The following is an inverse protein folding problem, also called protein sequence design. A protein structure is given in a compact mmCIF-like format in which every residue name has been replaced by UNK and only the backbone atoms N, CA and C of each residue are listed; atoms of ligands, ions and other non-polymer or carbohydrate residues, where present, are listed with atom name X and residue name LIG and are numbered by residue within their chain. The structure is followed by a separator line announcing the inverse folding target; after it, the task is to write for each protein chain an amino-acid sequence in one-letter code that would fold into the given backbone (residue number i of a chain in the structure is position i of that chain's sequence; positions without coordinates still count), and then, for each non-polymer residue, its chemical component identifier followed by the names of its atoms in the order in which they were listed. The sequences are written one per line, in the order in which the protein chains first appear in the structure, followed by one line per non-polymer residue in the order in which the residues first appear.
data_IF_298027921943
#
_entry.id   IF_298027921943
#
_cell.length_a   1.000
_cell.length_b   1.000
_cell.length_c   1.000
_cell.angle_alpha   90.00
_cell.angle_beta   90.00
_cell.angle_gamma   90.00
#
_symmetry.space_group_name_H-M   'P 1'
#
loop_
_entity.id
_entity.type
_entity.pdbx_description
1 polymer ?
#
# COMPACT_ATOMS: atom_id res chain seq x y z
N UNK A 1 -11.06 2.12 16.50
CA UNK A 1 -10.86 1.04 16.74
C UNK A 1 -12.58 0.21 16.70
N UNK A 2 -12.99 -0.85 16.46
CA UNK A 2 -14.11 -1.57 16.42
C UNK A 2 -14.61 -2.44 17.04
N UNK A 3 -15.96 -2.72 17.76
CA UNK A 3 -16.48 -3.87 18.26
C UNK A 3 -17.77 -4.30 17.82
N UNK A 4 -17.70 -5.38 17.57
CA UNK A 4 -18.48 -6.80 16.87
C UNK A 4 -19.84 -6.94 17.75
N UNK A 5 -21.02 -6.11 17.28
CA UNK A 5 -22.24 -6.19 18.46
C UNK A 5 -23.11 -8.16 18.35
N UNK A 6 -23.26 -8.19 16.56
CA UNK A 6 -23.78 -9.47 16.64
C UNK A 6 -23.39 -10.19 16.20
N UNK A 7 -21.54 -10.29 16.28
CA UNK A 7 -20.95 -11.62 15.54
C UNK A 7 -20.51 -12.27 17.24
N UNK A 8 -21.63 -13.77 17.06
CA UNK A 8 -21.35 -14.69 18.20
C UNK A 8 -20.00 -15.30 18.21
N UNK A 9 -19.80 -15.93 17.15
CA UNK A 9 -18.47 -16.50 17.16
C UNK A 9 -17.20 -15.51 16.35
N UNK A 10 -16.06 -15.70 17.55
CA UNK A 10 -15.28 -14.97 17.25
C UNK A 10 -15.00 -13.16 17.04
N UNK A 11 -16.27 -12.82 18.01
CA UNK A 11 -16.31 -11.20 18.30
C UNK A 11 -15.30 -10.83 18.55
N UNK A 12 -14.60 -9.71 17.87
CA UNK A 12 -14.01 -8.40 17.70
C UNK A 12 -13.82 -7.62 19.07
N UNK A 13 -13.34 -7.11 19.92
CA UNK A 13 -13.53 -6.45 21.17
C UNK A 13 -12.60 -5.22 20.66
N UNK A 14 -12.97 -4.07 20.20
CA UNK A 14 -12.07 -2.96 20.39
C UNK A 14 -10.96 -2.89 19.12
N UNK A 15 -11.11 -4.00 18.52
CA UNK A 15 -10.05 -4.15 17.46
C UNK A 15 -9.59 -3.23 16.70
N UNK A 16 -8.11 -2.90 16.29
CA UNK A 16 -7.94 -2.14 15.69
C UNK A 16 -7.46 -2.65 14.25
N UNK A 17 -8.85 -1.66 13.50
CA UNK A 17 -8.55 -1.84 11.80
C UNK A 17 -7.61 -1.58 10.96
N UNK A 18 -6.24 -0.82 11.96
CA UNK A 18 -5.34 0.13 11.02
C UNK A 18 -6.06 1.20 10.32
N UNK A 19 -7.29 1.18 10.30
CA UNK A 19 -7.83 1.94 8.68
C UNK A 19 -7.62 3.70 9.86
N UNK A 20 -7.54 4.64 8.83
CA UNK A 20 -7.18 6.29 9.57
C UNK A 20 -8.29 7.00 8.45
N UNK A 21 -8.99 7.79 9.06
CA UNK A 21 -10.59 8.94 9.17
C UNK A 21 -10.55 9.10 9.89
N UNK A 22 -11.45 9.90 9.48
CA UNK A 22 -12.63 10.62 10.25
C UNK A 22 -14.19 10.09 10.37
N UNK A 23 -15.35 10.25 11.30
CA UNK A 23 -16.29 9.88 11.79
C UNK A 23 -17.36 11.18 11.18
N UNK A 24 -18.18 11.05 10.81
CA UNK A 24 -18.79 11.82 10.02
C UNK A 24 -20.52 11.43 10.46
N UNK A 25 -21.47 12.38 10.22
CA UNK A 25 -22.72 11.88 10.44
C UNK A 25 -22.72 12.69 8.68
N UNK A 26 -24.06 10.99 8.38
CA UNK A 26 -24.54 11.22 6.98
C UNK A 26 -25.70 11.04 6.62
N UNK A 27 -26.83 11.52 6.04
CA UNK A 27 -28.24 11.44 5.96
C UNK A 27 -27.79 11.12 4.26
N UNK A 28 -28.85 10.00 3.66
CA UNK A 28 -28.90 9.24 2.27
C UNK A 28 -30.36 9.68 2.39
N UNK A 29 -30.29 10.23 0.88
CA UNK A 29 -31.87 10.01 0.01
C UNK A 29 -32.64 8.90 0.15
N UNK A 30 -31.40 7.42 0.46
CA UNK A 30 -32.79 6.00 0.82
C UNK A 30 -32.95 6.18 2.06
N UNK A 31 -33.23 7.33 3.04
CA UNK A 31 -33.95 7.04 4.47
C UNK A 31 -32.51 6.72 5.28
N UNK A 32 -31.52 6.24 5.12
CA UNK A 32 -30.44 5.53 5.85
C UNK A 32 -29.79 6.71 6.50
N UNK A 33 -29.94 6.81 7.65
CA UNK A 33 -29.01 8.26 8.82
C UNK A 33 -27.81 7.38 9.61
N UNK A 34 -26.68 7.93 9.88
CA UNK A 34 -25.84 7.46 10.95
C UNK A 34 -24.43 8.43 10.85
N UNK A 35 -24.07 7.39 12.24
CA UNK A 35 -22.14 7.88 11.99
C UNK A 35 -21.79 6.73 10.79
N UNK A 36 -20.81 7.24 9.88
CA UNK A 36 -19.65 7.04 9.40
C UNK A 36 -18.57 7.00 9.29
N UNK A 37 -17.49 6.27 8.50
CA UNK A 37 -15.78 6.21 8.93
C UNK A 37 -16.35 6.75 7.45
N UNK A 38 -15.34 8.06 7.07
CA UNK A 38 -14.72 8.67 5.66
C UNK A 38 -13.14 8.10 6.18
N UNK A 39 -13.05 7.15 5.29
CA UNK A 39 -11.93 6.70 4.67
C UNK A 39 -10.81 7.56 4.53
N UNK A 40 -9.76 7.59 4.73
CA UNK A 40 -8.43 8.70 4.25
C UNK A 40 -7.41 7.52 4.09
N UNK A 41 -7.09 6.61 4.88
CA UNK A 41 -5.96 5.31 4.34
C UNK A 41 -5.69 4.63 5.23
N UNK A 42 -4.82 4.11 5.87
CA UNK A 42 -4.06 3.01 6.27
C UNK A 42 -2.75 3.68 7.64
N UNK A 43 -2.67 3.42 8.52
CA UNK A 43 -1.86 3.71 9.42
C UNK A 43 -0.41 2.20 10.35
N UNK A 44 -1.12 1.34 9.30
CA UNK A 44 0.22 0.61 9.88
C UNK A 44 0.55 -0.27 8.66
N UNK A 45 1.42 0.30 7.76
CA UNK A 45 2.08 0.15 6.71
C UNK A 45 1.64 -1.01 5.55
N UNK A 46 0.15 -1.17 5.98
CA UNK A 46 -0.41 -2.46 4.60
C UNK A 46 -0.58 -1.62 3.43
N UNK A 47 -0.23 -1.87 2.33
CA UNK A 47 -0.72 -0.98 1.04
C UNK A 47 -1.56 -1.94 0.25
N UNK A 48 -2.69 -1.85 -0.30
CA UNK A 48 -3.39 -2.20 -1.00
C UNK A 48 -3.39 -2.27 -2.26
N UNK A 49 -3.03 -2.66 -3.22
CA UNK A 49 -3.31 -3.13 -4.73
C UNK A 49 -3.95 -3.52 -5.30
N UNK A 50 -5.14 -3.36 -6.09
CA UNK A 50 -6.12 -4.11 -6.50
C UNK A 50 -7.16 -5.01 -5.69
N UNK A 51 -7.05 -6.05 -5.53
CA UNK A 51 -7.70 -7.02 -4.44
C UNK A 51 -6.35 -7.23 -3.59
N UNK A 52 -5.50 -7.51 -3.94
CA UNK A 52 -4.39 -7.39 -2.77
C UNK A 52 -4.23 -6.59 -1.78
N UNK A 53 -2.77 -7.54 -0.65
CA UNK A 53 -2.43 -6.33 0.28
C UNK A 53 -0.63 -6.96 0.37
N UNK A 54 -0.27 -5.99 0.56
CA UNK A 54 1.12 -6.20 0.94
C UNK A 54 1.99 -5.13 1.91
N UNK A 55 2.46 -5.45 2.93
CA UNK A 55 2.85 -4.89 4.25
C UNK A 55 4.08 -4.05 3.60
N UNK A 56 4.33 -2.58 3.61
CA UNK A 56 6.00 -1.71 3.17
C UNK A 56 7.22 -2.31 3.55
N UNK A 57 7.14 -3.38 5.12
CA UNK A 57 8.29 -3.64 5.76
C UNK A 57 8.88 -4.73 5.22
N UNK A 58 7.79 -5.70 4.63
CA UNK A 58 8.26 -6.77 4.02
C UNK A 58 8.64 -6.79 2.54
N UNK A 59 8.13 -5.48 1.67
CA UNK A 59 8.77 -5.34 0.87
C UNK A 59 10.48 -4.47 0.81
N UNK A 60 10.49 -3.93 1.76
CA UNK A 60 11.94 -3.21 1.75
C UNK A 60 12.76 -4.07 2.39
N UNK A 61 12.25 -5.28 3.56
CA UNK A 61 13.10 -6.51 4.26
C UNK A 61 13.33 -7.10 2.93
N UNK A 62 12.73 -7.43 1.74
CA UNK A 62 12.91 -8.23 0.57
C UNK A 62 13.84 -7.58 -0.25
N UNK A 63 14.50 -6.37 -0.30
CA UNK A 63 15.06 -5.65 -0.88
C UNK A 63 16.56 -5.40 -0.11
N UNK A 64 16.65 -5.78 0.70
CA UNK A 64 17.96 -5.95 1.94
C UNK A 64 19.06 -6.64 1.29
N UNK A 65 19.09 -8.09 0.31
CA UNK A 65 20.59 -8.73 -0.78
C UNK A 65 20.81 -7.48 -1.42
N UNK A 66 19.96 -6.30 -2.05
CA UNK A 66 20.15 -5.36 -3.06
C UNK A 66 21.13 -4.52 -2.14
N UNK A 67 20.94 -4.30 -1.06
CA UNK A 67 21.55 -3.08 -0.20
C UNK A 67 20.74 -1.83 -0.62
N UNK A 68 19.57 -2.24 -0.69
CA UNK A 68 18.69 -1.50 -0.68
C UNK A 68 18.30 -0.56 1.08
N UNK A 69 18.95 1.11 0.82
CA UNK A 69 18.87 1.74 2.10
C UNK A 69 17.58 2.14 2.22
N UNK A 70 16.70 2.75 1.15
CA UNK A 70 15.07 3.55 1.05
C UNK A 70 14.37 2.91 -0.03
N UNK A 71 13.38 2.99 0.20
CA UNK A 71 11.91 2.48 -0.56
C UNK A 71 10.44 3.77 -0.80
N UNK A 72 9.99 3.98 -1.53
CA UNK A 72 9.44 4.94 -2.13
C UNK A 72 8.68 3.82 -2.92
N UNK A 73 7.19 3.59 -2.37
CA UNK A 73 6.23 2.79 -3.26
C UNK A 73 5.32 4.04 -3.47
N UNK A 74 4.76 4.06 -4.68
CA UNK A 74 3.92 5.02 -5.60
C UNK A 74 3.01 4.02 -6.15
N UNK A 75 1.37 4.34 -6.13
CA UNK A 75 0.46 3.49 -7.21
C UNK A 75 -0.06 4.68 -7.79
N UNK A 76 0.28 4.16 -9.03
CA UNK A 76 -0.75 5.16 -9.91
C UNK A 76 -1.82 4.81 -11.03
N UNK A 77 -2.80 5.13 -10.98
CA UNK A 77 -4.66 4.84 -11.43
C UNK A 77 -4.76 5.22 -12.58
N UNK A 78 -4.46 4.56 -14.12
CA UNK A 78 -4.89 5.45 -15.83
C UNK A 78 -5.13 4.53 -15.77
N UNK A 79 -6.59 5.11 -16.11
CA UNK A 79 -7.68 4.20 -17.06
C UNK A 79 -8.19 2.63 -16.75
N UNK A 80 -8.10 2.52 -15.58
CA UNK A 80 -8.62 1.06 -14.90
C UNK A 80 -7.54 0.53 -14.61
N UNK A 81 -6.28 0.72 -15.07
CA UNK A 81 -5.40 -0.08 -14.73
C UNK A 81 -4.67 0.62 -13.45
N UNK A 82 -4.04 -0.06 -13.03
CA UNK A 82 -3.01 0.24 -11.96
C UNK A 82 -1.38 -0.11 -11.93
N UNK A 83 -0.83 1.06 -11.99
CA UNK A 83 1.05 0.34 -11.54
C UNK A 83 1.51 1.09 -10.49
N UNK A 84 2.12 -0.08 -10.06
CA UNK A 84 3.21 0.13 -8.88
C UNK A 84 4.28 0.28 -9.10
N UNK A 85 5.25 1.69 -9.04
CA UNK A 85 6.26 2.04 -9.09
C UNK A 85 6.89 2.16 -7.96
N UNK A 86 8.20 1.16 -8.07
CA UNK A 86 9.13 1.33 -6.86
C UNK A 86 10.36 1.70 -6.73
N UNK A 87 10.26 2.46 -6.30
CA UNK A 87 11.86 4.08 -6.02
C UNK A 87 12.96 3.18 -5.13
N UNK A 88 13.51 2.92 -5.30
CA UNK A 88 15.12 2.37 -4.05
C UNK A 88 16.16 3.19 -4.33
N UNK A 89 16.71 3.65 -2.92
CA UNK A 89 17.94 3.90 -3.37
C UNK A 89 19.11 3.10 -2.39
N UNK A 90 20.17 3.17 -2.74
CA UNK A 90 21.39 2.09 -2.39
C UNK A 90 22.74 2.94 -2.98
N UNK A 91 23.14 2.62 -1.96
CA UNK A 91 24.77 3.34 -1.81
C UNK A 91 25.84 2.96 -3.30
N UNK A 92 25.46 1.74 -3.70
CA UNK A 92 25.59 1.36 -4.78
C UNK A 92 24.46 0.94 -5.54
N UNK A 93 24.46 1.63 -6.60
CA UNK A 93 22.90 1.44 -7.53
C UNK A 93 22.87 -0.26 -8.14
N UNK A 94 21.92 -0.32 -7.42
CA UNK A 94 21.03 -2.24 -7.46
C UNK A 94 20.29 -2.64 -9.42
N UNK A 95 20.67 -3.53 -9.48
CA UNK A 95 19.78 -3.67 -10.88
C UNK A 95 18.47 -3.96 -10.40
N UNK A 96 17.71 -2.84 -11.02
CA UNK A 96 16.50 -2.52 -11.03
C UNK A 96 15.40 -3.46 -11.57
N UNK A 97 15.96 -4.65 -12.96
CA UNK A 97 15.48 -5.70 -12.89
C UNK A 97 15.30 -6.75 -12.55
N UNK A 98 16.74 -6.97 -11.99
CA UNK A 98 16.80 -8.09 -11.06
C UNK A 98 15.97 -8.16 -9.92
N UNK A 99 16.07 -7.22 -9.33
CA UNK A 99 15.34 -6.39 -8.49
C UNK A 99 13.64 -6.83 -8.38
N UNK A 100 13.13 -6.03 -9.76
CA UNK A 100 11.51 -6.40 -10.27
C UNK A 100 11.46 -8.11 -10.03
N UNK A 101 12.07 -8.50 -10.79
CA UNK A 101 12.03 -10.16 -11.17
C UNK A 101 12.23 -10.81 -9.59
N UNK A 102 12.89 -10.24 -8.60
CA UNK A 102 12.90 -11.01 -7.75
C UNK A 102 11.75 -10.61 -6.28
N UNK A 103 11.07 -9.41 -6.70
CA UNK A 103 9.63 -9.21 -5.84
C UNK A 103 8.59 -9.94 -6.56
N UNK A 104 8.58 -10.04 -7.53
CA UNK A 104 7.43 -10.90 -8.32
C UNK A 104 7.60 -12.18 -7.85
N UNK A 105 8.92 -12.87 -8.25
CA UNK A 105 9.18 -14.38 -7.69
C UNK A 105 8.66 -14.65 -6.05
N UNK A 106 8.98 -13.51 -5.07
CA UNK A 106 8.34 -13.23 -3.78
C UNK A 106 7.20 -12.95 -3.19
N UNK A 107 6.80 -12.65 -3.84
CA UNK A 107 5.24 -11.38 -3.61
C UNK A 107 4.03 -12.47 -4.54
N UNK A 108 3.27 -12.96 -4.77
CA UNK A 108 2.23 -13.65 -5.62
C UNK A 108 1.28 -12.04 -6.02
N UNK A 109 1.15 -11.79 -4.68
CA UNK A 109 0.05 -10.35 -4.84
C UNK A 109 0.67 -9.17 -5.49
N UNK A 110 2.00 -9.16 -6.31
CA UNK A 110 2.60 -8.03 -7.09
C UNK A 110 2.43 -8.89 -8.65
N UNK A 111 2.23 -10.05 -8.63
CA UNK A 111 1.36 -10.36 -10.22
C UNK A 111 -0.08 -9.75 -10.30
N UNK A 112 -0.20 -9.24 -9.77
CA UNK A 112 -1.68 -8.68 -10.18
C UNK A 112 -2.76 -9.72 -9.68
N UNK A 113 -4.05 -9.34 -10.07
CA UNK A 113 -4.95 -10.60 -9.84
C UNK A 113 -5.50 -10.37 -11.40
N UNK A 114 -5.72 -11.93 -11.84
CA UNK A 114 -5.99 -12.83 -12.85
C UNK A 114 -7.36 -12.10 -12.77
N UNK A 115 -8.51 -11.83 -12.42
CA UNK A 115 -9.86 -11.84 -12.45
C UNK A 115 -9.77 -10.30 -12.82
N UNK A 116 -9.16 -9.62 -12.70
CA UNK A 116 -8.84 -8.22 -13.27
C UNK A 116 -8.58 -8.20 -14.64
N UNK A 117 -9.23 -7.50 -15.29
CA UNK A 117 -9.08 -7.20 -17.06
C UNK A 117 -8.34 -6.68 -17.34
N UNK A 118 -7.56 -5.67 -16.20
CA UNK A 118 -6.58 -4.84 -16.65
C UNK A 118 -5.07 -5.30 -15.82
N UNK A 119 -4.08 -5.75 -16.31
CA UNK A 119 -3.04 -6.22 -15.52
C UNK A 119 -2.57 -4.97 -14.55
N UNK A 120 -1.80 -5.79 -13.88
CA UNK A 120 -0.77 -5.08 -12.77
C UNK A 120 0.33 -4.72 -13.17
N UNK A 121 0.92 -3.51 -13.74
CA UNK A 121 2.22 -3.18 -14.18
C UNK A 121 2.98 -2.44 -12.86
N UNK A 122 4.37 -3.78 -12.92
CA UNK A 122 5.24 -3.19 -11.61
C UNK A 122 6.59 -3.02 -11.98
N UNK A 123 6.66 -1.67 -11.84
CA UNK A 123 8.54 -1.10 -12.37
C UNK A 123 9.17 -1.18 -10.88
N UNK A 124 10.83 -0.90 -11.19
CA UNK A 124 11.55 -0.65 -10.33
C UNK A 124 12.55 0.51 -11.28
N UNK A 125 12.59 1.25 -10.22
CA UNK A 125 13.98 2.23 -10.61
C UNK A 125 15.33 2.65 -9.20
N UNK A 126 15.99 2.43 -10.10
CA UNK A 126 17.37 2.00 -8.68
C UNK A 126 17.86 3.75 -9.25
N UNK A 127 17.62 4.33 -7.78
CA UNK A 127 18.35 5.68 -7.75
C UNK A 127 19.58 5.16 -6.81
N UNK A 128 20.74 6.71 -7.20
CA UNK A 128 21.75 7.15 -6.25
C UNK A 128 21.18 7.67 -4.73
N UNK A 129 22.27 7.60 -3.40
CA UNK A 129 21.41 8.04 -2.38
C UNK A 129 21.65 9.37 -2.84
N UNK A 130 20.73 9.83 -2.25
CA UNK A 130 19.98 11.25 -2.48
C UNK A 130 18.78 11.64 -3.26
N UNK A 131 18.67 10.47 -4.19
CA UNK A 131 18.18 11.20 -5.43
C UNK A 131 16.78 10.83 -5.19
N UNK A 132 16.06 10.42 -4.32
CA UNK A 132 15.10 9.62 -4.01
C UNK A 132 14.49 11.63 -3.27
N UNK A 133 12.71 11.84 -3.91
CA UNK A 133 12.49 13.32 -3.37
C UNK A 133 12.14 12.74 -1.99
N UNK A 134 12.31 13.77 -1.24
CA UNK A 134 12.54 13.90 0.10
C UNK A 134 11.48 14.95 0.02
N UNK A 135 10.90 13.99 1.03
CA UNK A 135 9.59 15.54 1.63
C UNK A 135 9.98 16.35 2.11
N UNK A 136 10.07 17.37 1.99
CA UNK A 136 10.90 18.97 2.44
C UNK A 136 9.81 19.06 3.52
N UNK A 137 9.90 18.75 4.60
CA UNK A 137 8.97 19.21 5.62
C UNK A 137 8.38 20.41 5.82
N UNK A 138 7.69 21.40 5.30
CA UNK A 138 6.97 22.88 5.17
C UNK A 138 7.37 23.29 6.45
N UNK A 139 8.41 23.18 7.34
CA UNK A 139 8.53 24.18 8.08
C UNK A 139 7.25 24.81 8.83
N UNK A 140 6.16 25.12 9.39
CA UNK A 140 4.94 25.39 9.29
C UNK A 140 5.38 27.17 9.92
#
# INVERSE_FOLDING_TARGET
MITSLQKQEGPLIRYRIGDYGRILHQDCSCGASGRVLDYIGRSDGLIKIQTNTVLYSELLESLQPFGVSLLQVEIASVAHSESLILRTESPQRADAEAMRLHLLARFETLRGDADIDAPLQVSVESLGEGELPATVSAAR
#
